data_IF_131253362463
#
_entry.id   IF_131253362463
#
_cell.length_a   1.000
_cell.length_b   1.000
_cell.length_c   1.000
_cell.angle_alpha   90.00
_cell.angle_beta   90.00
_cell.angle_gamma   90.00
#
_symmetry.space_group_name_H-M   'P 1'
#
loop_
_entity.id
_entity.type
_entity.pdbx_description
1 polymer ?
#
# COMPACT_ATOMS: atom_id res chain seq x y z
N UNK A 1 -31.01 -32.52 51.46
CA UNK A 1 -31.72 -31.01 51.28
C UNK A 1 -32.19 -30.88 52.46
N UNK A 2 -31.22 -30.45 53.89
CA UNK A 2 -31.31 -30.26 55.39
C UNK A 2 -30.96 -28.74 55.60
N UNK A 3 -30.33 -27.79 54.10
CA UNK A 3 -30.00 -26.94 55.03
C UNK A 3 -30.47 -25.23 54.40
N UNK A 4 -32.33 -25.73 54.50
CA UNK A 4 -33.39 -24.79 54.52
C UNK A 4 -33.81 -24.08 56.01
N UNK A 5 -33.71 -25.41 56.90
CA UNK A 5 -34.08 -24.65 58.20
C UNK A 5 -33.33 -23.23 59.12
N UNK A 6 -32.64 -22.88 58.46
CA UNK A 6 -31.64 -21.54 59.51
C UNK A 6 -32.09 -20.46 58.62
N UNK A 7 -32.72 -19.68 59.45
CA UNK A 7 -33.24 -18.27 59.22
C UNK A 7 -32.18 -17.58 58.69
N UNK A 8 -31.04 -17.85 59.23
CA UNK A 8 -29.96 -17.08 58.85
C UNK A 8 -29.49 -17.19 57.78
N UNK A 9 -29.34 -18.16 56.89
CA UNK A 9 -29.48 -18.96 55.31
C UNK A 9 -30.40 -18.75 54.64
N UNK A 10 -31.61 -18.63 54.86
CA UNK A 10 -32.37 -18.43 54.46
C UNK A 10 -32.24 -16.72 53.99
N UNK A 11 -32.25 -15.88 55.08
CA UNK A 11 -31.99 -14.44 54.38
C UNK A 11 -30.49 -14.18 54.19
N UNK A 12 -29.67 -14.90 53.82
CA UNK A 12 -28.43 -15.07 53.13
C UNK A 12 -28.26 -15.18 52.06
N UNK A 13 -29.61 -16.47 51.49
CA UNK A 13 -29.83 -16.50 50.29
C UNK A 13 -30.58 -16.16 49.41
N UNK A 14 -31.79 -14.76 50.11
CA UNK A 14 -32.76 -13.82 49.86
C UNK A 14 -31.69 -12.32 49.35
N UNK A 15 -30.85 -12.23 50.12
CA UNK A 15 -30.10 -11.13 49.91
C UNK A 15 -28.99 -11.37 49.01
N UNK A 16 -28.36 -12.60 48.72
CA UNK A 16 -27.45 -13.26 47.49
C UNK A 16 -28.28 -12.75 46.18
N UNK A 17 -29.97 -13.31 46.12
CA UNK A 17 -30.74 -13.24 44.89
C UNK A 17 -30.96 -11.46 44.61
N UNK A 18 -31.46 -10.89 45.70
CA UNK A 18 -31.26 -9.50 45.41
C UNK A 18 -30.33 -8.75 44.65
N UNK A 19 -29.39 -9.31 45.17
CA UNK A 19 -27.57 -8.15 45.11
C UNK A 19 -27.74 -9.17 43.52
N UNK A 20 -27.84 -9.97 43.47
CA UNK A 20 -27.88 -10.93 41.84
C UNK A 20 -28.48 -9.66 41.02
N UNK A 21 -29.56 -9.78 41.02
CA UNK A 21 -30.56 -9.13 39.94
C UNK A 21 -30.36 -7.97 40.00
N UNK A 22 -30.13 -7.19 41.03
CA UNK A 22 -29.37 -5.57 40.79
C UNK A 22 -27.82 -5.50 39.80
N UNK A 23 -27.37 -6.51 40.44
CA UNK A 23 -26.23 -6.32 39.54
C UNK A 23 -26.25 -6.79 37.93
N UNK A 24 -26.97 -8.41 37.84
CA UNK A 24 -27.49 -8.51 36.51
C UNK A 24 -27.98 -6.84 35.87
N UNK A 25 -29.34 -6.72 36.32
CA UNK A 25 -29.66 -5.75 35.72
C UNK A 25 -28.71 -4.31 35.12
N UNK A 26 -27.95 -4.10 36.13
CA UNK A 26 -26.84 -2.94 35.72
C UNK A 26 -25.71 -3.27 34.21
N UNK A 27 -25.20 -4.15 34.50
CA UNK A 27 -24.77 -5.10 33.11
C UNK A 27 -24.82 -5.11 32.31
N UNK A 28 -26.49 -5.55 31.77
CA UNK A 28 -27.01 -5.79 30.45
C UNK A 28 -27.59 -4.27 29.74
N UNK A 29 -27.44 -3.26 30.54
CA UNK A 29 -27.43 -1.71 29.83
C UNK A 29 -26.11 -0.87 28.98
N UNK A 30 -25.31 -1.24 29.39
CA UNK A 30 -23.83 -1.14 29.32
C UNK A 30 -23.28 -1.53 27.81
N UNK A 31 -24.27 -2.20 26.77
CA UNK A 31 -23.84 -2.75 25.73
C UNK A 31 -24.64 -2.15 24.25
N UNK A 32 -25.13 -0.59 24.61
CA UNK A 32 -25.08 0.01 22.94
C UNK A 32 -24.69 1.14 22.74
N UNK A 33 -22.89 1.42 22.78
CA UNK A 33 -22.86 2.50 21.48
C UNK A 33 -21.47 1.32 20.42
N UNK A 34 -21.83 0.55 19.76
CA UNK A 34 -21.30 0.82 18.44
C UNK A 34 -21.75 1.98 17.28
N UNK A 35 -20.98 2.90 17.32
CA UNK A 35 -21.10 3.81 16.41
C UNK A 35 -21.51 3.18 15.05
N UNK A 36 -22.82 3.25 14.26
CA UNK A 36 -22.60 2.88 12.71
C UNK A 36 -21.95 3.43 12.33
N UNK A 37 -20.31 2.32 11.76
CA UNK A 37 -19.91 2.46 10.95
C UNK A 37 -20.21 3.15 9.48
N UNK A 38 -19.68 4.58 9.42
CA UNK A 38 -20.80 4.89 7.68
C UNK A 38 -19.98 4.05 6.73
N UNK A 39 -21.02 3.49 6.16
CA UNK A 39 -20.42 2.78 4.61
C UNK A 39 -18.91 3.55 4.04
N UNK A 40 -17.78 3.23 4.59
CA UNK A 40 -16.87 3.42 3.66
C UNK A 40 -17.42 3.81 1.87
N UNK A 41 -17.30 5.61 2.09
CA UNK A 41 -17.49 5.71 1.06
C UNK A 41 -15.93 5.00 0.16
N UNK A 42 -16.94 4.16 -1.05
CA UNK A 42 -15.50 3.92 -2.17
C UNK A 42 -15.28 4.39 -2.53
N UNK A 43 -13.63 4.36 -2.10
CA UNK A 43 -12.47 5.08 -3.15
C UNK A 43 -12.74 4.92 -4.33
N UNK A 44 -13.34 6.08 -4.88
CA UNK A 44 -13.93 5.97 -6.51
C UNK A 44 -12.21 5.81 -7.23
N UNK A 45 -12.04 4.60 -7.61
CA UNK A 45 -11.07 4.44 -8.40
C UNK A 45 -10.74 5.76 -9.53
N UNK A 46 -10.20 6.68 -9.39
CA UNK A 46 -10.52 8.12 -10.07
C UNK A 46 -9.00 7.27 -11.06
N UNK A 47 -9.78 6.31 -12.32
CA UNK A 47 -8.70 5.87 -13.15
C UNK A 47 -8.01 7.16 -13.69
N UNK A 48 -6.97 7.78 -13.92
CA UNK A 48 -6.15 8.37 -14.14
C UNK A 48 -6.44 8.29 -15.48
N UNK A 49 -6.38 9.64 -16.64
CA UNK A 49 -6.71 9.00 -17.96
C UNK A 49 -5.21 8.66 -18.17
N UNK A 50 -4.94 7.68 -19.33
CA UNK A 50 -3.49 7.49 -19.87
C UNK A 50 -2.81 8.06 -20.84
N UNK A 51 -1.31 7.55 -20.85
CA UNK A 51 -1.18 8.12 -21.96
C UNK A 51 -0.30 6.91 -21.97
N UNK A 52 0.64 7.26 -23.90
CA UNK A 52 1.03 6.57 -23.95
C UNK A 52 2.48 6.40 -23.92
N UNK A 53 3.84 5.39 -23.39
CA UNK A 53 5.05 5.45 -23.49
C UNK A 53 5.97 6.50 -24.28
N UNK A 54 5.56 6.19 -25.32
CA UNK A 54 5.85 7.10 -26.34
C UNK A 54 5.75 8.56 -26.93
N UNK A 55 4.36 8.97 -25.98
CA UNK A 55 4.00 10.28 -25.80
C UNK A 55 4.99 11.26 -25.59
N UNK A 56 5.47 10.34 -24.13
CA UNK A 56 6.52 11.23 -23.46
C UNK A 56 7.88 10.84 -24.12
N UNK A 57 8.20 9.72 -25.16
CA UNK A 57 9.17 9.55 -25.00
C UNK A 57 10.18 8.53 -24.10
N UNK A 58 9.56 7.48 -23.00
CA UNK A 58 10.08 6.96 -22.83
C UNK A 58 10.80 5.94 -23.34
N UNK A 59 12.17 5.60 -22.80
CA UNK A 59 13.50 4.94 -23.48
C UNK A 59 13.57 4.34 -21.68
N UNK A 60 13.69 3.12 -22.05
CA UNK A 60 14.45 1.92 -20.95
C UNK A 60 15.14 1.15 -20.93
N UNK A 61 16.19 1.02 -20.18
CA UNK A 61 17.77 0.48 -20.33
C UNK A 61 17.45 -0.29 -19.10
N UNK A 62 17.56 -1.90 -19.57
CA UNK A 62 18.01 -2.68 -18.62
C UNK A 62 19.73 -2.66 -18.32
N UNK A 63 20.61 -2.91 -17.47
CA UNK A 63 21.38 -3.00 -16.78
C UNK A 63 21.86 -4.32 -17.63
N UNK A 64 23.20 -4.63 -18.52
CA UNK A 64 23.60 -5.84 -18.85
C UNK A 64 23.09 -7.20 -17.63
N UNK A 65 23.68 -6.77 -16.54
CA UNK A 65 23.60 -7.94 -15.95
C UNK A 65 21.97 -8.31 -15.16
N UNK A 66 21.08 -7.61 -15.62
CA UNK A 66 19.46 -7.55 -15.76
C UNK A 66 19.19 -7.32 -13.77
N UNK A 67 20.09 -6.85 -13.33
CA UNK A 67 19.99 -6.48 -11.71
C UNK A 67 19.39 -4.77 -11.63
N UNK A 68 19.41 -4.32 -12.38
CA UNK A 68 18.45 -2.92 -12.66
C UNK A 68 18.11 -2.60 -13.87
N UNK A 69 17.70 -1.20 -13.83
CA UNK A 69 16.91 -0.57 -14.59
C UNK A 69 16.82 1.21 -14.92
N UNK A 70 17.52 1.74 -15.94
CA UNK A 70 17.22 3.25 -15.56
C UNK A 70 16.01 3.07 -17.08
N UNK A 71 15.19 4.56 -17.11
CA UNK A 71 14.86 4.86 -17.98
C UNK A 71 14.88 6.94 -18.17
N UNK A 72 14.78 7.03 -18.96
CA UNK A 72 14.87 8.35 -19.75
C UNK A 72 13.55 8.90 -20.53
N UNK A 73 12.98 10.14 -19.89
CA UNK A 73 11.77 10.69 -20.54
C UNK A 73 12.45 11.58 -21.40
N UNK A 74 12.25 11.57 -22.87
CA UNK A 74 12.88 12.72 -23.68
C UNK A 74 11.96 13.60 -24.30
N UNK A 75 10.85 13.91 -23.75
CA UNK A 75 9.70 14.69 -24.02
C UNK A 75 8.95 15.02 -22.73
N UNK A 76 9.75 15.90 -21.63
CA UNK A 76 9.27 16.54 -20.46
C UNK A 76 8.83 18.11 -20.56
N UNK A 77 9.50 18.89 -21.81
CA UNK A 77 9.14 20.49 -21.61
C UNK A 77 7.58 20.76 -21.06
N UNK A 78 6.34 19.83 -21.00
CA UNK A 78 5.00 20.49 -20.66
C UNK A 78 5.11 19.84 -19.14
N UNK A 79 5.85 18.69 -18.78
CA UNK A 79 5.58 17.54 -17.22
C UNK A 79 6.90 18.89 -16.91
N UNK A 80 5.59 18.71 -14.77
CA UNK A 80 6.00 19.27 -14.00
C UNK A 80 6.92 18.09 -13.28
N UNK A 81 6.01 17.18 -12.40
CA UNK A 81 6.81 16.06 -11.82
C UNK A 81 6.57 14.73 -12.37
N UNK A 82 7.21 14.14 -11.88
CA UNK A 82 6.92 12.14 -12.57
C UNK A 82 7.24 11.50 -11.05
N UNK A 83 6.09 11.12 -10.73
CA UNK A 83 6.15 9.96 -9.60
C UNK A 83 5.91 8.53 -10.40
N UNK A 84 6.98 7.88 -10.18
CA UNK A 84 6.85 6.32 -10.68
C UNK A 84 7.29 5.33 -9.44
N UNK A 85 6.57 4.04 -9.91
CA UNK A 85 6.89 3.06 -9.27
C UNK A 85 7.51 1.82 -10.12
N UNK A 86 8.32 0.90 -9.52
CA UNK A 86 8.65 0.01 -10.57
C UNK A 86 8.21 -1.66 -9.99
N UNK A 87 7.45 -1.73 -10.39
CA UNK A 87 7.01 -3.21 -9.40
C UNK A 87 7.60 -4.54 -9.99
N UNK A 88 7.79 -5.62 -9.58
CA UNK A 88 8.44 -6.91 -9.70
C UNK A 88 7.85 -7.99 -9.19
N UNK A 89 8.22 -8.91 -9.54
CA UNK A 89 8.47 -10.28 -8.23
C UNK A 89 9.76 -10.93 -7.98
N UNK A 90 9.76 -11.16 -6.77
CA UNK A 90 10.99 -11.57 -6.73
C UNK A 90 11.00 -13.58 -6.08
N UNK A 91 12.11 -14.30 -6.20
CA UNK A 91 11.73 -15.97 -5.32
C UNK A 91 12.30 -15.67 -4.09
N UNK A 92 11.47 -15.91 -3.19
CA UNK A 92 12.20 -16.22 -2.03
C UNK A 92 11.64 -18.15 -1.30
N UNK A 93 12.40 -18.38 -1.30
CA UNK A 93 12.60 -19.61 -0.72
C UNK A 93 11.17 -20.80 -1.77
N UNK A 94 11.11 -20.08 -3.11
CA UNK A 94 10.62 -20.57 -3.91
C UNK A 94 8.95 -20.23 -3.92
N UNK A 95 8.54 -19.37 -3.61
CA UNK A 95 7.39 -18.39 -3.08
C UNK A 95 7.64 -17.22 -4.33
N UNK A 96 6.74 -16.63 -5.04
CA UNK A 96 6.60 -15.34 -5.36
C UNK A 96 6.37 -14.68 -4.46
N UNK A 97 6.75 -13.15 -4.39
CA UNK A 97 6.89 -12.04 -3.60
C UNK A 97 6.82 -10.82 -4.34
N UNK A 98 6.10 -9.93 -4.42
CA UNK A 98 6.05 -8.87 -4.86
C UNK A 98 7.05 -7.91 -4.35
N UNK A 99 7.64 -7.29 -5.42
CA UNK A 99 8.21 -6.13 -4.72
C UNK A 99 8.50 -4.90 -5.29
N UNK A 100 8.40 -3.66 -4.95
CA UNK A 100 8.34 -2.33 -5.96
C UNK A 100 9.40 -1.06 -5.08
N UNK A 101 9.91 -0.31 -5.86
CA UNK A 101 10.54 0.83 -6.03
C UNK A 101 10.11 2.10 -6.59
N UNK A 102 9.91 3.07 -5.68
CA UNK A 102 9.61 4.56 -5.50
C UNK A 102 10.19 5.44 -6.10
N UNK A 103 10.08 6.68 -6.72
CA UNK A 103 10.90 7.55 -6.73
C UNK A 103 10.29 8.70 -6.94
N UNK A 104 10.45 9.94 -7.36
CA UNK A 104 10.17 11.36 -7.94
C UNK A 104 11.41 11.59 -9.13
N UNK A 105 10.85 11.93 -10.05
CA UNK A 105 11.76 12.75 -11.32
C UNK A 105 11.25 14.21 -11.30
N UNK A 106 12.66 15.08 -10.84
CA UNK A 106 12.51 16.06 -11.44
C UNK A 106 12.88 16.60 -12.80
N UNK A 107 12.16 17.80 -13.20
CA UNK A 107 12.36 17.61 -14.74
C UNK A 107 13.51 18.50 -15.05
N UNK A 108 14.40 18.12 -16.08
CA UNK A 108 15.13 18.96 -16.03
C UNK A 108 14.69 20.53 -17.39
N UNK A 109 15.90 21.35 -16.83
CA UNK A 109 15.62 22.55 -18.09
C UNK A 109 15.41 22.46 -19.47
N UNK A 110 16.22 21.32 -20.12
CA UNK A 110 16.41 21.01 -21.61
C UNK A 110 15.59 19.81 -22.01
N UNK A 111 14.29 20.04 -21.35
CA UNK A 111 12.89 18.66 -21.41
C UNK A 111 13.51 17.53 -21.63
N UNK A 112 14.83 16.85 -20.60
CA UNK A 112 14.90 15.41 -20.82
C UNK A 112 15.42 15.30 -19.28
N UNK A 113 14.51 14.57 -19.20
CA UNK A 113 14.77 13.56 -17.53
C UNK A 113 15.18 12.14 -17.52
N UNK A 114 16.01 11.29 -16.84
CA UNK A 114 16.97 10.41 -16.81
C UNK A 114 16.76 9.90 -15.12
N UNK A 115 16.49 8.20 -14.56
CA UNK A 115 16.60 8.12 -13.48
C UNK A 115 18.02 7.53 -13.71
N UNK A 116 18.64 7.65 -12.30
CA UNK A 116 20.05 7.08 -12.03
C UNK A 116 19.57 5.36 -12.09
N UNK A 117 20.55 3.94 -12.36
CA UNK A 117 19.95 2.78 -12.44
C UNK A 117 19.08 2.49 -10.79
N UNK A 118 18.24 1.78 -10.74
CA UNK A 118 17.13 1.65 -9.91
C UNK A 118 17.48 -0.09 -9.60
N UNK A 119 17.90 -0.13 -9.12
CA UNK A 119 19.00 -1.16 -8.08
C UNK A 119 17.29 -2.46 -8.08
N UNK A 120 17.39 -3.43 -8.49
CA UNK A 120 16.24 -4.62 -7.68
C UNK A 120 16.70 -5.16 -6.80
N UNK A 121 16.37 -4.96 -5.49
CA UNK A 121 16.91 -5.33 -4.39
C UNK A 121 16.99 -4.18 -2.82
N UNK A 122 17.77 -4.50 -2.31
CA UNK A 122 18.39 -3.33 -0.91
C UNK A 122 19.91 -2.71 -1.24
N UNK A 123 19.72 -2.05 -0.85
CA UNK A 123 21.57 -1.63 -1.21
C UNK A 123 21.39 -0.74 0.34
N UNK A 124 22.93 -1.09 1.06
CA UNK A 124 22.97 -0.76 2.45
C UNK A 124 24.87 -0.36 2.59
N UNK A 125 25.09 0.73 2.52
CA UNK A 125 26.42 1.24 3.08
C UNK A 125 27.38 0.58 1.78
N UNK A 126 26.79 1.02 0.24
CA UNK A 126 27.52 0.80 -0.61
C UNK A 126 27.56 -0.60 -0.90
N UNK A 127 26.72 -1.97 -0.36
CA UNK A 127 26.85 -2.95 -0.83
C UNK A 127 24.95 -3.43 -1.27
N UNK A 128 25.13 -4.00 -2.36
CA UNK A 128 23.95 -4.32 -2.89
C UNK A 128 23.59 -5.67 -2.72
N UNK A 129 22.47 -6.13 -2.01
CA UNK A 129 22.06 -7.53 -1.97
C UNK A 129 20.90 -7.34 -2.66
N UNK A 130 20.88 -8.33 -4.05
CA UNK A 130 20.16 -8.29 -5.09
C UNK A 130 18.75 -9.32 -4.95
N UNK A 131 17.83 -9.26 -5.86
CA UNK A 131 16.49 -9.79 -5.43
C UNK A 131 16.90 -10.98 -7.13
N UNK A 132 16.25 -12.03 -6.64
CA UNK A 132 15.76 -13.06 -7.66
C UNK A 132 14.94 -12.78 -8.23
N UNK A 133 14.48 -11.99 -9.64
CA UNK A 133 13.19 -11.47 -9.99
C UNK A 133 13.27 -12.47 -11.32
N UNK A 134 11.71 -12.72 -11.08
CA UNK A 134 11.54 -13.85 -12.09
C UNK A 134 9.75 -13.18 -12.85
N UNK A 135 9.60 -12.93 -12.92
CA UNK A 135 8.63 -11.67 -13.49
C UNK A 135 9.49 -10.64 -14.73
N UNK A 136 8.49 -10.51 -15.68
CA UNK A 136 8.70 -9.10 -16.01
C UNK A 136 8.64 -7.79 -15.25
N UNK A 137 9.01 -7.03 -15.71
CA UNK A 137 9.12 -5.72 -15.10
C UNK A 137 8.16 -4.56 -15.08
N UNK A 138 7.07 -4.18 -14.40
CA UNK A 138 6.40 -3.29 -14.69
C UNK A 138 6.58 -1.57 -13.89
N UNK A 139 6.53 -0.75 -15.30
CA UNK A 139 7.17 0.47 -14.50
C UNK A 139 5.60 1.53 -14.96
N UNK A 140 5.34 2.22 -13.36
CA UNK A 140 4.25 3.24 -13.34
C UNK A 140 4.46 4.15 -12.80
N UNK A 141 3.97 5.43 -14.17
CA UNK A 141 4.81 6.72 -13.91
C UNK A 141 3.02 7.31 -13.29
N UNK A 142 3.08 8.28 -12.84
CA UNK A 142 1.70 9.34 -12.49
C UNK A 142 2.86 10.69 -13.09
N UNK A 143 2.15 11.21 -14.09
CA UNK A 143 2.43 12.42 -15.07
C UNK A 143 1.82 13.85 -14.35
N UNK A 144 2.79 14.86 -13.43
CA UNK A 144 1.68 15.93 -13.76
C UNK A 144 2.33 16.65 -14.67
N UNK A 145 1.49 17.33 -15.47
CA UNK A 145 1.80 18.59 -16.24
C UNK A 145 1.88 19.90 -15.82
N UNK A 146 2.70 20.75 -16.23
CA UNK A 146 2.63 21.63 -16.13
C UNK A 146 1.18 22.88 -15.76
N UNK A 147 -0.17 22.34 -16.39
CA UNK A 147 -0.91 23.14 -16.39
C UNK A 147 -2.35 22.18 -15.25
N UNK A 148 -1.35 21.62 -14.13
CA UNK A 148 -2.47 20.97 -13.07
C UNK A 148 -2.85 19.12 -13.40
N UNK A 149 -2.79 18.85 -14.67
CA UNK A 149 -3.33 17.48 -15.03
C UNK A 149 -2.61 16.30 -14.43
N UNK A 150 -3.03 15.49 -14.47
CA UNK A 150 -2.22 14.31 -13.94
C UNK A 150 -2.47 13.07 -15.10
N UNK A 151 -1.93 12.22 -15.41
CA UNK A 151 -2.24 11.21 -16.42
C UNK A 151 -1.17 9.99 -15.83
N UNK A 152 -1.21 8.99 -16.85
CA UNK A 152 -0.57 7.25 -15.76
C UNK A 152 -0.08 7.14 -17.39
N UNK A 153 1.15 6.63 -17.14
CA UNK A 153 1.80 5.56 -17.85
C UNK A 153 2.45 4.30 -17.33
N UNK A 154 2.06 3.18 -18.60
CA UNK A 154 2.64 2.00 -18.18
C UNK A 154 3.55 1.64 -18.78
N UNK A 155 4.97 1.13 -18.67
CA UNK A 155 5.42 0.35 -19.19
C UNK A 155 6.38 -1.08 -18.94
N UNK A 156 5.43 -2.04 -19.71
CA UNK A 156 6.32 -3.62 -19.09
C UNK A 156 6.82 -3.85 -19.71
N UNK A 157 8.49 -3.98 -19.21
CA UNK A 157 9.67 -4.77 -20.26
C UNK A 157 10.27 -5.82 -19.62
N UNK A 158 10.36 -7.00 -20.76
CA UNK A 158 10.93 -8.14 -20.55
C UNK A 158 12.31 -8.49 -20.15
N UNK A 159 12.88 -9.08 -18.81
CA UNK A 159 13.65 -9.64 -18.55
C UNK A 159 14.46 -10.87 -19.46
#
# INVERSE_FOLDING_TARGET
>A
MEQFKNKKVLAAVAVFLILAVLGGALFLTRSKNASPVSPTESIVDSELPTLDPSDIGMVVTLRPDGKALMFEIAKADDIQTIEYTIEYEKEIEGERVPEGIFGLMNIGQDGITKTDYREFGTCSSGRCRYDNVVSDITIILKVTKKDGKEYQVEKIVKL
#
